data_IF_739548882226
#
_entry.id   IF_739548882226
#
_cell.length_a   1.000
_cell.length_b   1.000
_cell.length_c   1.000
_cell.angle_alpha   90.00
_cell.angle_beta   90.00
_cell.angle_gamma   90.00
#
_symmetry.space_group_name_H-M   'P 1'
#
loop_
_entity.id
_entity.type
_entity.pdbx_description
1 polymer ?
#
# COMPACT_ATOMS: atom_id res chain seq x y z
N UNK A 1 -6.79 9.90 2.01
CA UNK A 1 -6.72 9.78 0.52
C UNK A 1 -6.66 11.22 0.13
N UNK A 2 -7.30 12.51 0.65
CA UNK A 2 -7.04 13.37 -0.68
C UNK A 2 -5.40 14.08 0.01
N UNK A 3 -4.64 13.84 0.64
CA UNK A 3 -3.23 14.19 1.26
C UNK A 3 -2.37 13.10 0.37
N UNK A 4 -2.69 11.81 0.21
CA UNK A 4 -2.11 10.91 -0.61
C UNK A 4 -1.89 11.67 -2.06
N UNK A 5 -3.25 12.06 -2.39
CA UNK A 5 -3.78 12.80 -4.04
C UNK A 5 -2.56 14.05 -4.13
N UNK A 6 -2.31 14.48 -3.25
CA UNK A 6 -1.87 16.06 -3.45
C UNK A 6 -0.21 15.95 -3.28
N UNK A 7 0.12 14.59 -2.37
CA UNK A 7 2.05 14.12 -2.32
C UNK A 7 2.18 13.28 -3.60
N UNK A 8 1.38 12.90 -4.20
CA UNK A 8 1.65 12.06 -5.69
C UNK A 8 1.19 12.88 -6.69
N UNK A 9 0.75 14.24 -6.48
CA UNK A 9 0.88 15.53 -7.69
C UNK A 9 -0.60 14.80 -8.83
N UNK A 10 -1.45 14.56 -8.29
CA UNK A 10 -2.91 13.78 -8.65
C UNK A 10 -4.23 14.07 -7.97
N UNK A 11 -5.01 14.10 -9.11
CA UNK A 11 -6.04 14.44 -8.54
C UNK A 11 -6.92 13.36 -9.15
N UNK A 12 -7.65 13.20 -8.03
CA UNK A 12 -8.91 11.97 -8.40
C UNK A 12 -10.39 12.22 -8.15
N UNK A 13 -11.28 11.91 -9.03
CA UNK A 13 -12.52 11.98 -9.15
C UNK A 13 -13.35 11.50 -7.41
N UNK A 14 -13.95 12.39 -7.33
CA UNK A 14 -14.99 11.76 -6.20
C UNK A 14 -15.21 10.48 -6.47
N UNK A 15 -15.92 10.01 -7.62
CA UNK A 15 -16.36 9.03 -7.83
C UNK A 15 -15.36 7.70 -8.02
N UNK A 16 -14.17 7.80 -8.06
CA UNK A 16 -13.13 6.74 -7.89
C UNK A 16 -12.65 6.61 -6.66
N UNK A 17 -12.85 7.89 -5.63
CA UNK A 17 -12.69 7.82 -4.28
C UNK A 17 -13.81 6.77 -3.87
N UNK A 18 -15.19 7.29 -4.04
CA UNK A 18 -16.64 6.10 -3.65
C UNK A 18 -16.37 4.94 -4.36
N UNK A 19 -15.84 4.77 -5.26
CA UNK A 19 -15.49 3.24 -6.21
C UNK A 19 -14.70 2.38 -5.05
N UNK A 20 -13.55 2.95 -4.71
CA UNK A 20 -12.52 2.36 -4.10
C UNK A 20 -12.72 2.28 -2.68
N UNK A 21 -13.51 3.15 -2.12
CA UNK A 21 -14.39 2.51 -0.62
C UNK A 21 -15.42 1.28 -0.34
N UNK A 22 -16.60 1.62 -1.49
CA UNK A 22 -16.70 0.57 -1.99
C UNK A 22 -16.63 -0.47 -1.97
N UNK A 23 -15.23 -1.34 -2.84
CA UNK A 23 -14.84 -2.11 -2.84
C UNK A 23 -13.97 -2.47 -1.77
N UNK A 24 -13.90 -1.41 -0.73
CA UNK A 24 -12.68 -1.87 0.62
C UNK A 24 -14.02 -2.67 1.20
N UNK A 25 -14.89 -2.15 1.11
CA UNK A 25 -16.12 -2.79 2.42
C UNK A 25 -16.68 -4.06 1.77
N UNK A 26 -16.50 -4.31 0.42
CA UNK A 26 -17.33 -5.44 0.08
C UNK A 26 -16.23 -6.67 0.75
N UNK A 27 -16.69 -7.72 0.97
CA UNK A 27 -16.04 -8.67 1.53
C UNK A 27 -15.45 -9.68 0.50
N UNK A 28 -16.67 -9.97 -1.05
CA UNK A 28 -16.42 -10.43 -1.97
C UNK A 28 -14.88 -9.73 -3.05
N UNK A 29 -15.00 -8.71 -2.71
CA UNK A 29 -14.00 -7.95 -3.29
C UNK A 29 -12.42 -8.77 -2.32
N UNK A 30 -11.33 -8.91 -3.08
CA UNK A 30 -10.17 -9.00 -2.31
C UNK A 30 -9.42 -7.63 -2.22
N UNK A 31 -9.83 -6.77 -2.01
CA UNK A 31 -8.84 -5.77 -1.41
C UNK A 31 -9.62 -4.91 -0.02
N UNK A 32 -8.46 -4.79 1.03
CA UNK A 32 -8.51 -3.96 1.74
C UNK A 32 -7.54 -2.80 2.03
N UNK A 33 -7.80 -1.88 3.23
CA UNK A 33 -7.30 -0.82 3.58
C UNK A 33 -6.92 -0.79 5.33
N UNK A 34 -6.02 -0.20 5.59
CA UNK A 34 -5.63 -0.12 7.06
C UNK A 34 -5.13 1.09 7.06
N UNK A 35 -5.35 1.92 8.50
CA UNK A 35 -4.85 3.00 8.99
C UNK A 35 -3.89 2.95 10.11
N UNK A 36 -3.45 3.85 10.19
CA UNK A 36 -2.63 4.08 11.46
C UNK A 36 -2.82 5.27 12.20
N UNK A 37 -3.26 5.07 13.12
CA UNK A 37 -3.69 6.17 13.99
C UNK A 37 -2.94 6.47 14.86
N UNK A 38 -2.59 8.31 15.18
CA UNK A 38 -1.77 8.58 16.14
C UNK A 38 -2.82 8.21 17.58
N UNK A 39 -2.17 7.19 18.55
CA UNK A 39 -2.96 6.65 19.65
C UNK A 39 -3.04 8.36 20.96
N UNK A 40 -2.25 9.59 20.49
CA UNK A 40 -2.35 10.56 21.65
C UNK A 40 -3.53 11.82 21.02
N UNK A 41 -3.69 11.73 19.54
CA UNK A 41 -4.51 12.72 19.16
C UNK A 41 -5.45 11.57 18.51
N UNK A 42 -5.64 10.18 18.49
CA UNK A 42 -6.69 9.95 17.32
C UNK A 42 -6.77 10.17 15.92
N UNK A 43 -6.30 10.65 15.79
CA UNK A 43 -5.98 11.33 14.20
C UNK A 43 -5.03 10.05 13.10
N UNK A 44 -5.60 10.13 12.01
CA UNK A 44 -4.98 8.96 11.33
C UNK A 44 -3.81 9.94 10.70
N UNK A 45 -2.34 8.76 10.62
CA UNK A 45 -1.23 9.90 9.93
C UNK A 45 -0.49 8.71 9.46
N UNK A 46 -1.00 7.58 8.45
CA UNK A 46 -1.03 7.11 7.63
C UNK A 46 -1.95 5.95 6.91
N UNK A 47 -1.73 5.22 5.97
CA UNK A 47 -2.62 4.84 4.68
C UNK A 47 -2.22 3.99 4.26
N UNK A 48 -2.56 2.23 4.30
CA UNK A 48 -2.18 1.52 3.44
C UNK A 48 -3.08 0.80 2.55
N UNK A 49 -3.20 0.57 1.06
CA UNK A 49 -4.57 -0.08 0.28
C UNK A 49 -3.04 -1.36 -0.15
N UNK A 50 -4.15 -2.35 -0.16
CA UNK A 50 -3.64 -3.45 -0.66
C UNK A 50 -4.48 -4.58 -1.08
N UNK A 51 -4.14 -5.86 -2.40
CA UNK A 51 -5.17 -6.42 -2.60
C UNK A 51 -4.67 -7.51 -2.91
N UNK A 52 -5.06 -8.83 -3.61
CA UNK A 52 -4.63 -9.82 -3.60
C UNK A 52 -5.21 -10.08 -5.40
N UNK A 53 -4.65 -10.88 -6.24
CA UNK A 53 -4.72 -11.52 -7.42
C UNK A 53 -3.87 -12.75 -7.67
N UNK A 54 -4.65 -13.47 -8.86
CA UNK A 54 -4.30 -15.11 -9.03
C UNK A 54 -2.56 -14.76 -9.61
N UNK A 55 -1.72 -15.72 -10.05
CA UNK A 55 -0.34 -15.92 -10.24
C UNK A 55 -0.43 -17.33 -11.40
N UNK A 56 0.39 -17.30 -12.12
CA UNK A 56 0.82 -18.66 -12.54
C UNK A 56 1.41 -19.66 -12.16
N UNK A 57 2.94 -18.73 -11.15
CA UNK A 57 3.82 -19.53 -11.00
C UNK A 57 3.28 -20.40 -9.58
N UNK A 58 2.22 -20.13 -9.08
CA UNK A 58 2.20 -20.82 -7.73
C UNK A 58 0.53 -21.42 -7.40
N UNK A 59 0.03 -21.58 -6.92
CA UNK A 59 -1.64 -21.91 -6.13
C UNK A 59 -1.90 -20.67 -5.53
N UNK A 60 -1.09 -20.28 -4.80
CA UNK A 60 -1.45 -19.64 -3.84
C UNK A 60 -1.80 -17.97 -4.41
N UNK A 61 -2.23 -17.13 -4.23
CA UNK A 61 -2.05 -15.33 -4.66
C UNK A 61 -1.24 -14.75 -4.25
N UNK A 62 -1.23 -13.87 -5.10
CA UNK A 62 -0.16 -13.01 -4.42
C UNK A 62 -0.70 -11.48 -4.06
N UNK A 63 0.23 -10.92 -2.87
CA UNK A 63 -0.88 -9.38 -2.56
C UNK A 63 -0.04 -8.76 -3.30
N UNK A 64 0.02 -7.43 -3.60
CA UNK A 64 -0.08 -6.08 -4.05
C UNK A 64 -0.51 -5.01 -3.12
N UNK A 65 0.39 -4.52 -2.22
CA UNK A 65 0.69 -3.72 -1.65
C UNK A 65 0.82 -2.44 -2.45
N UNK A 66 -0.35 -1.83 -2.85
CA UNK A 66 -0.71 -0.33 -3.74
C UNK A 66 -0.47 0.74 -3.36
N UNK A 67 -0.88 0.90 -2.30
CA UNK A 67 -0.67 2.57 -1.80
C UNK A 67 -0.55 2.55 -0.27
N UNK A 68 0.93 3.32 -0.23
CA UNK A 68 1.19 3.24 1.33
C UNK A 68 1.75 5.05 0.95
N UNK A 69 0.91 5.96 2.29
CA UNK A 69 1.28 6.97 2.34
C UNK A 69 1.49 7.00 3.82
N UNK A 70 2.60 7.97 4.71
CA UNK A 70 2.80 8.90 5.81
C UNK A 70 2.48 9.81 6.16
N UNK A 71 1.71 10.72 7.10
CA UNK A 71 2.00 12.06 6.89
C UNK A 71 3.37 12.20 7.69
N UNK A 72 3.61 13.80 6.34
CA UNK A 72 5.26 14.13 6.55
C UNK A 72 5.05 14.84 8.00
N UNK A 73 3.88 15.62 8.02
CA UNK A 73 3.82 16.40 9.53
C UNK A 73 4.16 15.39 10.94
N UNK A 74 3.16 14.63 10.84
CA UNK A 74 3.60 13.26 11.82
C UNK A 74 4.69 13.18 12.45
N UNK A 75 5.21 13.28 13.54
CA UNK A 75 6.08 13.19 14.29
C UNK A 75 6.61 11.73 14.90
N UNK A 76 6.06 10.87 14.43
CA UNK A 76 6.04 9.17 14.91
C UNK A 76 6.91 8.85 13.86
N UNK A 77 7.91 8.01 14.37
CA UNK A 77 8.57 7.49 13.33
C UNK A 77 8.63 5.82 13.03
N UNK A 78 8.56 5.29 12.36
CA UNK A 78 8.36 4.29 11.73
C UNK A 78 7.08 3.63 11.13
N UNK A 79 6.16 4.37 10.79
CA UNK A 79 5.13 3.79 10.69
C UNK A 79 4.61 3.78 8.97
N UNK A 80 5.83 3.80 8.50
CA UNK A 80 5.89 3.63 6.99
C UNK A 80 5.73 1.84 6.92
N UNK A 81 7.00 1.54 7.67
CA UNK A 81 7.38 0.07 8.34
C UNK A 81 6.35 -0.73 9.00
N UNK A 82 5.67 -0.08 10.03
CA UNK A 82 4.78 -0.75 10.96
C UNK A 82 3.49 -1.28 9.91
N UNK A 83 3.18 -0.21 8.60
CA UNK A 83 2.15 -0.06 7.90
C UNK A 83 2.61 -1.72 7.04
N UNK A 84 3.87 -1.76 6.21
CA UNK A 84 3.98 -2.89 5.76
C UNK A 84 3.77 -3.76 6.11
N UNK A 85 4.74 -4.06 7.67
CA UNK A 85 4.51 -5.11 8.64
C UNK A 85 3.61 -5.62 8.68
N UNK A 86 2.44 -4.79 9.26
CA UNK A 86 1.15 -5.03 8.79
C UNK A 86 0.12 -5.87 8.25
N UNK A 87 0.50 -5.74 6.84
CA UNK A 87 0.26 -6.36 5.34
C UNK A 87 1.04 -7.44 5.34
N UNK A 88 2.07 -7.78 5.50
CA UNK A 88 3.09 -8.96 5.56
C UNK A 88 1.85 -9.74 6.77
N UNK A 89 1.55 -9.39 7.96
CA UNK A 89 0.76 -10.24 8.96
C UNK A 89 -0.19 -10.40 8.56
N UNK A 90 -0.88 -9.68 7.76
CA UNK A 90 -2.18 -9.80 7.59
C UNK A 90 -2.12 -10.86 6.17
N UNK A 91 -1.19 -10.98 5.20
CA UNK A 91 -0.87 -11.53 4.09
C UNK A 91 -0.50 -13.12 4.52
N UNK A 92 -0.20 -13.37 5.50
CA UNK A 92 0.01 -15.02 6.18
C UNK A 92 -1.09 -14.83 6.65
N UNK A 93 -1.90 -14.74 7.42
CA UNK A 93 -3.48 -14.79 7.68
C UNK A 93 -4.09 -15.58 7.09
N UNK A 94 -4.02 -14.79 5.69
CA UNK A 94 -4.65 -14.96 4.27
C UNK A 94 -4.27 -16.19 3.56
N UNK A 95 -3.11 -17.09 4.15
CA UNK A 95 -2.78 -17.69 2.89
C UNK A 95 -1.68 -17.77 1.95
N UNK A 96 -1.79 -15.80 2.02
CA UNK A 96 -1.00 -15.59 0.54
C UNK A 96 0.28 -14.61 0.90
N UNK A 97 1.81 -15.48 1.26
CA UNK A 97 2.64 -14.77 2.05
C UNK A 97 3.84 -13.71 0.71
N UNK A 98 3.05 -14.05 -0.18
CA UNK A 98 3.66 -13.17 -1.76
C UNK A 98 3.49 -11.60 -1.57
N UNK A 99 4.44 -10.54 -1.24
CA UNK A 99 3.42 -9.40 -1.07
C UNK A 99 4.74 -8.56 -2.31
N UNK A 100 4.36 -7.67 -2.71
CA UNK A 100 5.45 -6.96 -3.44
C UNK A 100 4.68 -5.45 -3.85
N UNK A 101 5.28 -4.54 -4.13
CA UNK A 101 5.17 -3.20 -4.18
C UNK A 101 6.06 -2.34 -5.47
N UNK A 102 5.52 -1.33 -6.25
CA UNK A 102 6.32 -0.68 -6.79
C UNK A 102 6.71 0.83 -6.48
N UNK A 103 7.70 1.14 -6.58
CA UNK A 103 7.84 2.72 -6.20
C UNK A 103 9.02 3.27 -7.26
N UNK A 104 8.50 4.60 -7.22
CA UNK A 104 9.17 5.26 -8.31
C UNK A 104 10.89 5.38 -8.24
N UNK A 105 11.67 5.46 -9.49
CA UNK A 105 13.15 5.09 -9.41
C UNK A 105 13.90 6.06 -8.81
N UNK A 106 13.62 7.52 -8.54
CA UNK A 106 13.32 8.79 -7.82
C UNK A 106 13.15 8.82 -6.58
N UNK A 107 12.80 8.22 -6.01
CA UNK A 107 12.12 7.73 -4.60
C UNK A 107 12.78 7.39 -3.89
N UNK A 108 14.18 7.84 -3.29
CA UNK A 108 15.64 6.95 -2.61
C UNK A 108 14.92 7.10 -1.02
N UNK A 109 14.39 8.31 -0.66
CA UNK A 109 14.05 8.44 0.42
C UNK A 109 12.79 7.09 1.04
N UNK A 110 12.12 6.51 0.26
CA UNK A 110 11.52 5.62 0.76
C UNK A 110 11.67 4.22 0.09
N UNK A 111 12.89 3.98 -0.38
CA UNK A 111 13.68 3.41 -0.95
C UNK A 111 14.55 2.92 0.35
N UNK A 112 15.49 3.81 1.16
CA UNK A 112 16.10 3.43 2.25
C UNK A 112 14.96 2.54 2.81
N UNK A 113 13.74 2.44 3.21
CA UNK A 113 12.53 1.58 4.66
C UNK A 113 12.68 0.48 3.78
N UNK A 114 12.68 0.62 2.23
CA UNK A 114 12.34 -0.72 1.82
C UNK A 114 13.10 -1.70 1.47
N UNK A 115 14.39 -1.47 1.45
CA UNK A 115 15.71 -2.01 1.39
C UNK A 115 15.79 -2.79 2.98
N UNK A 116 15.21 -2.26 4.10
CA UNK A 116 15.39 -2.62 5.50
C UNK A 116 13.90 -3.62 5.56
N UNK A 117 12.87 -3.85 4.97
CA UNK A 117 11.55 -4.37 5.11
C UNK A 117 11.27 -5.47 3.81
N UNK A 118 12.37 -5.06 2.61
CA UNK A 118 11.64 -6.11 1.54
C UNK A 118 13.39 -6.11 0.49
N UNK A 119 13.18 -6.50 -0.32
CA UNK A 119 14.12 -6.96 -0.99
C UNK A 119 13.79 -6.61 -2.75
N UNK A 120 15.19 -6.08 -3.03
CA UNK A 120 14.61 -4.92 -4.46
C UNK A 120 15.09 -6.39 -5.33
N UNK A 121 13.83 -5.94 -6.47
CA UNK A 121 13.91 -7.03 -7.46
C UNK A 121 14.45 -6.71 -8.81
N UNK A 122 15.26 -7.62 -9.50
CA UNK A 122 15.66 -7.35 -10.69
C UNK A 122 15.27 -6.72 -11.99
N UNK A 123 13.57 -6.68 -11.95
CA UNK A 123 12.81 -6.19 -12.01
C UNK A 123 12.58 -5.10 -12.74
N UNK A 124 11.77 -4.44 -14.23
CA UNK A 124 11.27 -3.23 -14.44
C UNK A 124 10.08 -3.38 -14.97
N UNK A 125 9.31 -2.18 -14.71
CA UNK A 125 7.50 -2.15 -15.48
C UNK A 125 7.60 -1.88 -16.66
N UNK A 126 6.97 -2.61 -17.44
CA UNK A 126 6.41 -1.30 -18.69
C UNK A 126 4.88 -1.53 -18.54
N UNK A 127 4.35 -0.43 -19.36
CA UNK A 127 2.68 -0.05 -19.53
C UNK A 127 2.30 -0.23 -20.84
N UNK A 128 1.25 0.11 -21.49
CA UNK A 128 0.87 -0.23 -22.95
C UNK A 128 0.90 1.82 -22.71
N UNK A 129 1.37 2.03 -23.90
CA UNK A 129 1.47 3.72 -24.13
C UNK A 129 -0.36 3.86 -24.35
N UNK A 130 -0.92 4.76 -24.00
CA UNK A 130 -2.14 5.16 -24.21
C UNK A 130 -2.34 6.94 -24.48
#
# INVERSE_FOLDING_TARGET
WRLYQVFYKVSLSDEIGEATFKRILDPSVKMWAALAINSDTGKPIGLVNYFSHIQTWNTKDKILLNDLYVDENARVKGVGRLLIEYVYSEADKLGTPEVYWNTDMDNHRAQLLYTKVGVKTGKVSYKRPL
#
